data_IF_521221075954
#
_entry.id   IF_521221075954
#
_cell.length_a   1.000
_cell.length_b   1.000
_cell.length_c   1.000
_cell.angle_alpha   90.00
_cell.angle_beta   90.00
_cell.angle_gamma   90.00
#
_symmetry.space_group_name_H-M   'P 1'
#
loop_
_entity.id
_entity.type
_entity.pdbx_description
1 polymer ?
#
# COMPACT_ATOMS: atom_id res chain seq x y z
N UNK A 1 14.29 -8.28 13.27
CA UNK A 1 14.73 -9.10 14.09
C UNK A 1 16.49 -9.40 13.64
N UNK A 2 17.24 -7.57 13.51
CA UNK A 2 18.41 -8.02 12.66
C UNK A 2 19.31 -6.44 13.95
N UNK A 3 20.40 -6.80 13.57
CA UNK A 3 21.43 -5.88 14.15
C UNK A 3 21.03 -4.69 15.18
N UNK A 4 19.78 -5.77 16.25
CA UNK A 4 19.74 -4.90 17.04
C UNK A 4 20.85 -5.25 18.51
N UNK A 5 21.73 -4.30 18.94
CA UNK A 5 22.19 -4.32 19.92
C UNK A 5 21.67 -4.58 21.33
N UNK A 6 21.96 -5.58 22.14
CA UNK A 6 21.40 -5.90 23.60
C UNK A 6 21.27 -4.76 24.33
N UNK A 7 20.01 -4.31 24.73
CA UNK A 7 20.36 -3.37 26.01
C UNK A 7 19.14 -3.89 27.36
N UNK A 8 20.47 -3.65 28.22
CA UNK A 8 19.96 -4.11 29.69
C UNK A 8 18.65 -3.23 29.82
N UNK A 9 17.11 -4.27 30.00
CA UNK A 9 16.30 -3.52 30.42
C UNK A 9 16.22 -2.53 31.85
N UNK A 10 17.16 -2.39 32.96
CA UNK A 10 16.85 -1.65 33.79
C UNK A 10 17.18 -0.38 33.33
N UNK A 11 19.04 -0.43 32.33
CA UNK A 11 18.89 0.92 31.77
C UNK A 11 17.94 1.58 31.10
N UNK A 12 17.67 1.36 30.60
CA UNK A 12 16.20 2.12 29.91
C UNK A 12 15.38 3.23 30.34
N UNK A 13 15.84 4.32 30.66
CA UNK A 13 15.29 5.48 30.75
C UNK A 13 13.68 5.77 30.62
N UNK A 14 13.35 6.19 32.02
CA UNK A 14 11.39 6.14 32.01
C UNK A 14 10.79 7.02 30.75
N UNK A 15 11.77 8.48 30.37
CA UNK A 15 11.37 9.14 29.14
C UNK A 15 11.57 7.83 28.06
N UNK A 16 12.49 6.93 27.80
CA UNK A 16 12.59 6.49 26.18
C UNK A 16 11.30 5.00 26.89
N UNK A 17 10.82 4.34 27.99
CA UNK A 17 9.89 3.79 28.08
C UNK A 17 7.96 4.31 27.74
N UNK A 18 8.17 5.52 28.12
CA UNK A 18 7.26 6.44 28.00
C UNK A 18 7.14 6.54 26.74
N UNK A 19 7.95 6.74 25.56
CA UNK A 19 7.72 7.15 24.38
C UNK A 19 7.81 6.17 23.50
N UNK A 20 8.16 4.70 23.79
CA UNK A 20 7.68 3.63 23.45
C UNK A 20 6.81 3.39 23.65
N UNK A 21 5.71 3.65 24.90
CA UNK A 21 4.42 3.02 24.84
C UNK A 21 3.52 4.10 24.43
N UNK A 22 3.71 5.25 24.08
CA UNK A 22 2.84 6.49 23.18
C UNK A 22 3.42 5.77 21.82
N UNK A 23 4.12 5.49 21.66
CA UNK A 23 4.38 4.61 20.32
C UNK A 23 3.30 3.74 19.44
N UNK A 24 3.24 2.91 20.73
CA UNK A 24 2.57 1.64 20.82
C UNK A 24 1.34 1.56 20.60
N UNK A 25 0.68 2.62 21.46
CA UNK A 25 -0.68 2.66 21.87
C UNK A 25 -1.44 3.68 20.60
N UNK A 26 0.14 4.49 20.18
CA UNK A 26 -0.82 5.23 18.56
C UNK A 26 -1.22 4.44 18.07
N UNK A 27 0.60 2.96 17.49
CA UNK A 27 0.01 1.94 16.53
C UNK A 27 -0.95 1.08 16.88
N UNK A 28 -1.40 0.42 17.70
CA UNK A 28 -2.55 -0.36 18.01
C UNK A 28 -3.98 0.76 17.98
N UNK A 29 -3.72 1.63 17.90
CA UNK A 29 -5.17 2.83 17.35
C UNK A 29 -5.30 2.76 15.90
N UNK A 30 -4.02 3.16 15.80
CA UNK A 30 -4.30 2.94 13.82
C UNK A 30 -4.81 1.74 13.54
N UNK A 31 -4.02 0.57 13.88
CA UNK A 31 -4.18 -1.08 13.30
C UNK A 31 -6.23 -1.15 13.25
N UNK A 32 -6.47 -0.70 14.63
CA UNK A 32 -7.79 -0.60 14.77
C UNK A 32 -8.70 -0.01 14.03
N UNK A 33 -8.40 0.92 13.99
CA UNK A 33 -9.12 1.97 12.97
C UNK A 33 -9.06 1.51 11.91
N UNK A 34 -8.08 0.94 11.02
CA UNK A 34 -8.00 0.72 9.77
C UNK A 34 -8.75 -0.90 9.39
N UNK A 35 -9.06 -1.65 10.27
CA UNK A 35 -9.63 -2.70 10.59
C UNK A 35 -11.33 -2.47 10.74
N UNK A 36 -11.66 -1.30 11.45
CA UNK A 36 -12.86 -0.63 11.43
C UNK A 36 -13.59 -0.61 10.03
N UNK A 37 -12.09 0.63 9.30
CA UNK A 37 -12.79 0.84 8.34
C UNK A 37 -12.97 -0.05 7.46
N UNK A 38 -12.30 -1.16 7.35
CA UNK A 38 -12.28 -2.62 6.72
C UNK A 38 -13.49 -2.71 6.62
N UNK A 39 -13.85 -3.41 7.81
CA UNK A 39 -15.37 -3.77 8.00
C UNK A 39 -16.40 -2.96 8.05
N UNK A 40 -16.16 -1.68 7.78
CA UNK A 40 -17.41 -1.12 7.84
C UNK A 40 -17.63 -0.58 6.11
N UNK A 41 -16.91 -0.89 5.26
CA UNK A 41 -16.26 -0.76 3.93
C UNK A 41 -16.36 1.29 3.96
N UNK A 42 -15.58 1.59 4.79
CA UNK A 42 -15.34 2.77 4.49
C UNK A 42 -14.65 3.42 3.47
N UNK A 43 -14.73 4.59 3.43
CA UNK A 43 -14.09 5.33 2.10
C UNK A 43 -12.47 5.49 2.03
N UNK A 44 -12.39 4.86 0.86
CA UNK A 44 -11.28 4.22 -0.07
C UNK A 44 -10.28 5.28 0.77
N UNK A 45 -9.86 6.93 0.13
CA UNK A 45 -9.16 7.42 0.89
C UNK A 45 -8.36 7.51 2.24
N UNK A 46 -9.49 7.33 3.20
CA UNK A 46 -9.38 6.85 4.91
C UNK A 46 -8.92 5.88 4.98
N UNK A 47 -9.36 4.75 4.01
CA UNK A 47 -8.26 3.46 4.32
C UNK A 47 -7.10 3.48 4.06
N UNK A 48 -6.67 4.08 2.62
CA UNK A 48 -5.30 4.39 2.50
C UNK A 48 -4.76 4.87 2.94
N UNK A 49 -5.45 5.92 3.99
CA UNK A 49 -4.25 7.01 4.32
C UNK A 49 -3.83 6.17 6.21
N UNK A 50 -5.24 5.68 6.78
CA UNK A 50 -5.14 5.07 7.45
C UNK A 50 -4.04 3.35 7.47
N UNK A 51 -4.34 2.65 6.64
CA UNK A 51 -3.27 1.65 6.21
C UNK A 51 -1.91 2.20 6.43
N UNK A 52 -1.53 2.87 5.59
CA UNK A 52 -0.41 4.04 5.19
C UNK A 52 0.63 4.31 6.45
N UNK A 53 -0.12 5.14 7.58
CA UNK A 53 0.40 5.63 9.05
C UNK A 53 0.50 4.22 9.61
N UNK A 54 -0.17 2.87 9.38
CA UNK A 54 0.17 1.90 10.06
C UNK A 54 1.90 0.75 9.31
N UNK A 55 1.98 0.95 7.89
CA UNK A 55 2.65 0.25 7.26
C UNK A 55 3.96 1.10 7.28
N UNK A 56 4.36 2.40 7.59
CA UNK A 56 5.49 3.28 7.78
C UNK A 56 5.99 3.11 8.77
N UNK A 57 5.26 2.53 9.66
CA UNK A 57 6.16 2.17 10.87
C UNK A 57 6.16 0.67 11.00
N UNK A 58 5.03 -0.52 10.71
CA UNK A 58 5.92 -1.33 10.56
C UNK A 58 5.29 -2.08 8.90
N UNK A 59 5.85 -1.97 8.13
CA UNK A 59 5.93 -2.98 6.53
C UNK A 59 5.74 -4.23 6.64
N UNK A 60 6.20 -4.78 7.29
CA UNK A 60 5.64 -6.54 7.90
C UNK A 60 4.61 -6.53 7.81
N UNK A 61 3.15 -5.72 7.81
CA UNK A 61 2.10 -5.93 8.41
C UNK A 61 1.03 -6.56 6.58
N UNK A 62 1.41 -7.78 6.52
CA UNK A 62 0.69 -8.58 5.17
C UNK A 62 -0.66 -8.45 5.08
N UNK A 63 -1.64 -8.47 5.79
CA UNK A 63 -3.24 -8.27 6.07
C UNK A 63 -3.15 -6.69 5.37
N UNK A 64 -2.26 -5.51 6.43
CA UNK A 64 -2.46 -4.20 5.54
C UNK A 64 -2.40 -4.25 4.25
N UNK A 65 -1.40 -4.34 3.18
CA UNK A 65 -1.10 -4.96 2.37
C UNK A 65 -2.29 -5.46 1.35
N UNK A 66 -3.20 -6.07 1.87
CA UNK A 66 -3.81 -7.26 1.22
C UNK A 66 -5.20 -6.22 1.42
N UNK A 67 -5.59 -5.33 2.16
CA UNK A 67 -6.31 -4.21 2.27
C UNK A 67 -6.48 -3.19 1.80
N UNK A 68 -5.14 -3.06 1.22
CA UNK A 68 -4.77 -1.52 0.49
C UNK A 68 -4.97 -2.24 -1.03
N UNK A 69 -5.03 -3.59 -1.20
CA UNK A 69 -5.05 -4.21 -2.63
C UNK A 69 -6.67 -3.89 -3.23
N UNK A 70 -7.01 -4.68 -1.71
CA UNK A 70 -8.61 -4.58 -1.71
C UNK A 70 -9.69 -3.17 -2.28
N UNK A 71 -8.80 -2.40 -1.54
CA UNK A 71 -9.68 -0.64 -1.74
C UNK A 71 -9.26 -0.53 -2.94
N UNK A 72 -8.27 -0.40 -4.12
CA UNK A 72 -7.62 0.03 -5.20
C UNK A 72 -8.59 -0.95 -6.03
N UNK A 73 -8.75 -2.32 -5.77
CA UNK A 73 -9.32 -2.97 -7.08
C UNK A 73 -10.94 -3.09 -6.79
N UNK A 74 -11.61 -2.35 -5.33
CA UNK A 74 -12.87 -2.60 -5.31
C UNK A 74 -13.56 -0.94 -5.54
N UNK A 75 -12.92 0.35 -4.97
CA UNK A 75 -13.35 0.79 -4.67
C UNK A 75 -12.70 2.17 -5.83
N UNK A 76 -11.42 2.07 -6.35
CA UNK A 76 -10.45 3.24 -6.90
C UNK A 76 -10.64 2.85 -8.54
N UNK A 77 -9.91 2.03 -8.97
CA UNK A 77 -9.33 1.61 -10.57
C UNK A 77 -11.24 1.23 -11.15
N UNK A 78 -12.29 0.81 -10.34
CA UNK A 78 -13.74 0.58 -11.24
C UNK A 78 -14.17 1.89 -12.12
N UNK A 79 -13.75 2.78 -11.44
CA UNK A 79 -14.64 4.50 -11.76
C UNK A 79 -13.24 4.93 -12.25
N UNK A 80 -12.00 4.94 -12.32
CA UNK A 80 -11.19 6.01 -12.99
C UNK A 80 -10.84 4.95 -14.53
N UNK A 81 -10.82 6.17 -15.57
CA UNK A 81 -9.67 5.85 -16.89
C UNK A 81 -8.57 5.67 -16.49
N UNK A 82 -7.75 4.60 -17.28
CA UNK A 82 -6.41 4.83 -18.01
C UNK A 82 -5.64 5.56 -17.48
N UNK A 83 -5.59 6.95 -17.48
CA UNK A 83 -4.68 7.51 -17.17
C UNK A 83 -5.03 8.09 -15.67
N UNK A 84 -5.99 8.23 -15.29
CA UNK A 84 -6.34 8.17 -13.93
C UNK A 84 -5.79 7.46 -12.94
N UNK A 85 -5.85 6.16 -13.75
CA UNK A 85 -5.47 4.70 -12.35
C UNK A 85 -3.72 4.81 -12.57
N UNK A 86 -3.03 5.11 -13.81
CA UNK A 86 -1.56 5.78 -14.19
C UNK A 86 -0.94 6.82 -13.20
N UNK A 87 -1.75 7.76 -12.89
CA UNK A 87 -1.83 8.85 -11.95
C UNK A 87 -1.77 8.08 -10.39
N UNK A 88 -2.54 7.48 -10.17
CA UNK A 88 -3.24 6.79 -8.85
C UNK A 88 -1.81 5.96 -8.85
N UNK A 89 -1.78 4.92 -9.17
CA UNK A 89 -0.44 4.46 -9.50
C UNK A 89 0.73 4.51 -8.84
N UNK A 90 1.05 6.26 -10.00
CA UNK A 90 2.43 6.47 -9.56
C UNK A 90 2.24 7.14 -8.26
N UNK A 91 1.48 7.56 -7.69
CA UNK A 91 1.41 8.24 -6.37
C UNK A 91 1.93 7.06 -5.26
N UNK A 92 1.14 5.45 -5.55
CA UNK A 92 1.51 4.72 -4.56
C UNK A 92 2.93 4.08 -5.08
N UNK A 93 3.26 4.03 -5.98
CA UNK A 93 4.70 3.40 -6.29
C UNK A 93 6.15 4.41 -5.47
N UNK A 94 5.01 6.05 -5.48
CA UNK A 94 6.59 7.09 -4.40
C UNK A 94 6.38 6.84 -2.93
N UNK A 95 4.76 6.07 -2.69
CA UNK A 95 5.30 5.21 -1.48
C UNK A 95 5.94 4.19 -0.85
N UNK A 96 5.45 3.80 -2.24
CA UNK A 96 6.55 2.24 -2.05
C UNK A 96 8.21 2.35 -1.94
N UNK A 97 8.53 3.35 -3.02
CA UNK A 97 9.97 3.37 -2.93
C UNK A 97 10.69 4.12 -1.42
N UNK A 98 9.74 4.93 -1.09
CA UNK A 98 10.13 5.28 0.81
C UNK A 98 9.80 4.08 1.70
N UNK A 99 9.13 3.22 1.67
CA UNK A 99 8.62 2.18 2.43
C UNK A 99 9.81 1.03 1.71
N UNK A 100 10.26 0.81 1.01
CA UNK A 100 10.98 0.01 0.65
C UNK A 100 13.14 0.71 1.01
N UNK A 101 13.10 1.67 1.02
CA UNK A 101 14.43 2.68 1.39
C UNK A 101 14.05 2.18 3.21
N UNK A 102 13.20 2.41 3.37
CA UNK A 102 13.22 2.15 4.95
C UNK A 102 12.92 0.31 5.29
N UNK A 103 12.67 -0.17 5.03
CA UNK A 103 12.39 -1.47 5.15
C UNK A 103 12.77 -2.20 3.64
N UNK A 104 14.26 -2.44 3.49
CA UNK A 104 14.44 -3.12 2.11
C UNK A 104 14.25 -4.14 2.20
N UNK A 105 14.41 -5.26 3.85
CA UNK A 105 13.92 -6.72 3.08
C UNK A 105 12.81 -7.15 4.15
N UNK A 106 11.84 -6.57 3.29
CA UNK A 106 10.20 -6.69 3.97
C UNK A 106 9.49 -7.23 2.70
N UNK A 107 9.42 -8.22 2.41
CA UNK A 107 8.77 -9.10 1.51
C UNK A 107 7.55 -8.54 0.81
N UNK A 108 6.80 -8.12 2.40
CA UNK A 108 5.00 -7.45 1.83
C UNK A 108 5.11 -6.64 0.52
N UNK A 109 6.42 -5.51 0.87
CA UNK A 109 6.36 -4.57 0.75
C UNK A 109 6.76 -4.53 -1.36
N UNK A 110 7.54 -5.75 -1.56
CA UNK A 110 8.55 -5.85 -2.94
C UNK A 110 7.26 -6.44 -3.55
N UNK A 111 6.42 -7.82 -2.79
CA UNK A 111 5.23 -8.54 -3.43
C UNK A 111 4.15 -7.63 -3.82
N UNK A 112 4.05 -6.35 -2.97
CA UNK A 112 2.91 -5.25 -3.35
C UNK A 112 3.33 -4.49 -4.51
N UNK A 113 4.66 -4.02 -4.40
CA UNK A 113 5.30 -3.41 -5.66
C UNK A 113 4.92 -3.77 -7.02
N UNK A 114 4.99 -5.37 -7.00
CA UNK A 114 5.48 -6.38 -8.29
C UNK A 114 3.92 -6.52 -8.49
N UNK A 115 2.90 -6.50 -7.66
CA UNK A 115 1.00 -6.25 -8.24
C UNK A 115 1.01 -5.68 -8.71
N UNK A 116 1.31 -3.91 -8.45
CA UNK A 116 1.08 -2.15 -8.98
C UNK A 116 1.73 -2.64 -10.29
N UNK A 117 3.14 -2.91 -10.64
CA UNK A 117 3.36 -3.20 -12.03
C UNK A 117 3.13 -4.08 -13.22
N UNK A 118 2.74 -5.04 -12.34
CA UNK A 118 2.18 -6.19 -13.30
C UNK A 118 0.62 -5.94 -13.44
N UNK A 119 -0.11 -5.24 -12.69
CA UNK A 119 -1.46 -4.29 -13.08
C UNK A 119 -1.15 -3.02 -14.29
N UNK A 120 -0.38 -2.39 -13.73
CA UNK A 120 0.22 -1.88 -15.07
C UNK A 120 0.32 -2.34 -16.13
N UNK A 121 1.01 -3.40 -16.11
CA UNK A 121 1.61 -3.65 -17.62
C UNK A 121 -0.04 -4.32 -18.47
N UNK A 122 -0.75 -5.39 -17.33
CA UNK A 122 -1.50 -5.83 -18.66
C UNK A 122 -2.85 -4.84 -18.68
N UNK A 123 -2.86 -3.12 -18.27
CA UNK A 123 -3.87 -2.29 -18.86
C UNK A 123 -3.06 -2.12 -20.05
N UNK A 124 -1.87 -2.09 -19.96
CA UNK A 124 -0.92 -1.59 -21.87
C UNK A 124 -1.41 -2.62 -22.70
N UNK A 125 -1.20 -4.05 -22.29
CA UNK A 125 -1.75 -4.76 -22.90
C UNK A 125 -3.62 -4.81 -23.36
N UNK A 126 -4.29 -4.69 -22.76
CA UNK A 126 -5.56 -4.63 -23.01
C UNK A 126 -6.04 -3.16 -23.84
N UNK A 127 -5.02 -1.71 -23.40
CA UNK A 127 -5.03 -0.57 -24.70
C UNK A 127 -4.66 -0.53 -26.18
N UNK A 128 -4.10 -1.78 -26.25
CA UNK A 128 -3.26 -2.21 -27.35
C UNK A 128 -3.60 -2.85 -28.37
N UNK A 129 -4.69 -4.10 -27.70
CA UNK A 129 -6.10 -4.82 -28.15
C UNK A 129 -7.15 -3.78 -28.68
N UNK A 130 -7.57 -3.03 -27.79
CA UNK A 130 -8.71 -1.90 -28.58
C UNK A 130 -8.09 -1.52 -29.42
N UNK A 131 -6.69 -0.45 -29.41
CA UNK A 131 -6.38 -0.15 -30.89
C UNK A 131 -6.53 -0.66 -31.69
N UNK A 132 -5.99 -2.05 -31.91
CA UNK A 132 -5.27 -2.97 -33.05
C UNK A 132 -6.79 -3.24 -33.71
N UNK A 133 -8.34 -3.96 -32.20
CA UNK A 133 -9.31 -4.25 -32.75
C UNK A 133 -10.02 -2.88 -33.65
N UNK A 134 -10.18 -1.33 -33.35
CA UNK A 134 -10.50 -0.19 -34.01
C UNK A 134 -9.60 -0.30 -35.15
N UNK A 135 -8.43 -0.44 -35.43
CA UNK A 135 -7.68 -0.07 -36.68
C UNK A 135 -8.44 -1.18 -37.92
N UNK A 136 -8.84 -2.74 -37.52
CA UNK A 136 -9.36 -3.44 -38.29
C UNK A 136 -10.40 -3.22 -38.51
N UNK A 137 -11.55 -2.39 -37.85
CA UNK A 137 -12.97 -2.68 -38.27
C UNK A 137 -13.28 -1.08 -39.08
N UNK A 138 -12.13 -0.23 -38.77
CA UNK A 138 -12.10 1.06 -39.97
C UNK A 138 -11.38 0.43 -41.16
N UNK A 139 -11.17 -0.82 -41.56
CA UNK A 139 -10.19 -1.01 -42.53
C UNK A 139 -11.27 -1.83 -43.28
N UNK A 140 -12.61 -2.36 -42.55
CA UNK A 140 -13.51 -3.31 -42.97
C UNK A 140 -14.83 -2.63 -43.56
N UNK A 141 -14.58 -1.66 -43.10
CA UNK A 141 -15.60 -0.33 -43.66
C UNK A 141 -15.48 0.40 -44.65
#
# INVERSE_FOLDING_TARGET
MHGRKRIDPSKIDEKKKEAQKKKLEAYAKGVAGAFALRKARGPAKDALYATRKVLEVNGDFYTLWNYRREVYVQQILPDQSVAEQLATFGTELSFLETSIAENPKSYPIWNHRLWVVQTILAMKEEEKEDKKEKEEEEKEE
#
